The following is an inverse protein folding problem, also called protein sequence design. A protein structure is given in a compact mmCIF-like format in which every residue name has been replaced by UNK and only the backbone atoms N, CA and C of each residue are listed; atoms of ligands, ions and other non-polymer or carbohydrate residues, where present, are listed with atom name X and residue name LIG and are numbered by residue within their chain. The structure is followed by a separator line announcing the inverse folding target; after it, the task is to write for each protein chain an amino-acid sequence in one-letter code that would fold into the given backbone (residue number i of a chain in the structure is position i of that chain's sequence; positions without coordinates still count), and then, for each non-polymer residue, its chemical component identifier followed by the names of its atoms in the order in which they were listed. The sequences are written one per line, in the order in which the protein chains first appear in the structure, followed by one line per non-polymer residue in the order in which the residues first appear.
data_IF_803929887202
#
_entry.id   IF_803929887202
#
_cell.length_a   1.000
_cell.length_b   1.000
_cell.length_c   1.000
_cell.angle_alpha   90.00
_cell.angle_beta   90.00
_cell.angle_gamma   90.00
#
_symmetry.space_group_name_H-M   'P 1'
#
loop_
_entity.id
_entity.type
_entity.pdbx_description
1 polymer ?
#
# COMPACT_ATOMS: atom_id res chain seq x y z
N UNK A 1 -18.32 -8.59 33.73
CA UNK A 1 -17.70 -7.55 33.44
C UNK A 1 -17.29 -7.95 32.16
N UNK A 2 -17.32 -7.91 31.26
CA UNK A 2 -16.09 -7.75 29.63
C UNK A 2 -15.52 -6.52 30.20
N UNK A 3 -14.48 -6.73 30.11
CA UNK A 3 -13.40 -5.51 29.92
C UNK A 3 -13.22 -5.58 27.97
N UNK A 4 -13.90 -4.60 27.73
CA UNK A 4 -13.02 -3.72 26.48
C UNK A 4 -12.13 -3.70 26.48
N UNK A 5 -11.16 -4.00 26.19
CA UNK A 5 -9.59 -4.45 25.62
C UNK A 5 -9.94 -2.91 24.65
N UNK A 6 -9.34 -2.00 25.28
CA UNK A 6 -9.18 -0.15 24.13
C UNK A 6 -7.98 -0.96 23.07
N UNK A 7 -8.52 -1.29 21.80
CA UNK A 7 -7.57 -1.51 20.88
C UNK A 7 -6.80 0.11 20.66
N UNK A 8 -5.84 -0.18 20.35
CA UNK A 8 -4.35 0.85 20.46
C UNK A 8 -4.72 1.11 19.17
N UNK A 9 -4.58 2.63 18.92
CA UNK A 9 -4.81 2.79 17.61
C UNK A 9 -3.78 2.46 16.93
N UNK A 10 -3.99 2.63 15.52
CA UNK A 10 -3.52 2.11 14.20
C UNK A 10 -2.46 3.53 14.27
N UNK A 11 -0.88 3.03 14.38
CA UNK A 11 0.19 4.48 13.52
C UNK A 11 -0.20 4.25 11.92
N UNK A 12 -0.46 5.56 11.51
CA UNK A 12 -0.41 5.42 9.76
C UNK A 12 0.66 7.02 9.41
N UNK A 13 1.51 6.62 8.24
CA UNK A 13 2.07 7.28 8.18
C UNK A 13 1.56 7.72 6.64
N UNK A 14 1.26 8.86 6.05
CA UNK A 14 0.75 9.44 4.60
C UNK A 14 2.14 10.09 4.38
N UNK A 15 3.11 9.97 3.24
CA UNK A 15 3.74 9.79 2.54
C UNK A 15 3.52 10.58 1.22
N UNK A 16 3.85 12.08 0.97
CA UNK A 16 3.85 12.58 0.01
C UNK A 16 4.94 13.20 -0.92
N UNK A 17 5.02 13.52 -1.85
CA UNK A 17 6.14 13.93 -2.48
C UNK A 17 6.13 15.56 -2.66
N UNK A 18 4.58 16.15 -2.41
CA UNK A 18 4.85 17.36 -2.01
C UNK A 18 5.46 18.58 -3.09
N UNK A 19 5.65 17.82 -4.52
CA UNK A 19 6.35 18.55 -5.86
C UNK A 19 5.06 19.59 -6.55
N UNK A 20 3.92 19.19 -6.79
CA UNK A 20 3.23 19.92 -7.31
C UNK A 20 3.08 20.90 -6.40
N UNK A 21 2.14 20.75 -5.31
CA UNK A 21 2.06 22.16 -4.33
C UNK A 21 2.65 23.05 -4.01
N UNK A 22 3.73 22.71 -4.20
CA UNK A 22 5.28 23.93 -4.43
C UNK A 22 5.02 24.82 -5.68
N UNK A 23 5.00 23.87 -6.48
CA UNK A 23 5.41 24.63 -7.91
C UNK A 23 4.02 25.06 -8.49
N UNK A 24 2.67 24.78 -7.98
CA UNK A 24 1.49 25.09 -8.73
C UNK A 24 0.64 25.56 -8.17
N UNK A 25 0.30 26.93 -8.17
CA UNK A 25 -0.45 27.26 -7.01
C UNK A 25 -2.16 27.30 -7.39
N UNK A 26 -2.31 26.70 -8.28
CA UNK A 26 -3.49 25.97 -8.80
C UNK A 26 -4.22 25.09 -7.75
N UNK A 27 -2.87 23.79 -7.53
CA UNK A 27 -2.98 23.21 -6.91
C UNK A 27 -2.62 22.95 -5.37
N UNK A 28 -1.67 24.27 -5.10
CA UNK A 28 -1.61 24.82 -3.78
C UNK A 28 -2.96 24.92 -2.97
N UNK A 29 -3.86 25.73 -3.79
CA UNK A 29 -5.47 26.29 -3.58
C UNK A 29 -6.30 25.42 -3.66
N UNK A 30 -6.07 24.11 -3.93
CA UNK A 30 -6.74 22.95 -3.98
C UNK A 30 -6.44 21.86 -2.69
N UNK A 31 -5.27 21.91 -2.40
CA UNK A 31 -4.85 21.07 -1.49
C UNK A 31 -4.02 22.22 -0.68
N UNK A 32 -4.55 22.61 0.11
CA UNK A 32 -3.38 23.86 1.19
C UNK A 32 -2.68 22.97 2.53
N UNK A 33 -3.51 22.01 2.70
CA UNK A 33 -2.17 21.17 3.45
C UNK A 33 -1.25 20.07 2.56
N UNK A 34 -1.38 20.06 1.40
CA UNK A 34 -1.00 19.00 0.21
C UNK A 34 -1.77 18.08 0.43
N UNK A 35 -1.81 16.92 -0.43
CA UNK A 35 -2.65 15.64 -1.08
C UNK A 35 -2.23 14.92 0.48
N UNK A 36 -0.84 14.97 1.03
CA UNK A 36 -0.80 14.02 1.85
C UNK A 36 -1.84 14.62 3.29
N UNK A 37 -1.59 15.84 3.15
CA UNK A 37 -2.30 16.41 4.70
C UNK A 37 -4.29 16.11 4.50
N UNK A 38 -4.56 16.15 2.93
CA UNK A 38 -6.45 15.82 2.62
C UNK A 38 -6.57 14.28 2.89
N UNK A 39 -5.34 13.52 2.97
CA UNK A 39 -5.61 11.82 2.78
C UNK A 39 -5.63 11.66 4.17
N UNK A 40 -4.80 12.61 4.97
CA UNK A 40 -4.34 11.98 6.43
C UNK A 40 -6.46 12.84 7.20
N UNK A 41 -6.37 14.20 6.71
CA UNK A 41 -7.74 14.43 7.14
C UNK A 41 -8.98 13.39 6.81
N UNK A 42 -8.65 12.58 5.68
CA UNK A 42 -10.18 11.64 5.32
C UNK A 42 -9.93 10.62 6.09
N UNK A 43 -8.84 10.13 6.55
CA UNK A 43 -8.45 8.34 7.50
C UNK A 43 -9.26 9.42 8.90
N UNK A 44 -8.58 10.10 9.21
CA UNK A 44 -9.01 10.37 11.09
C UNK A 44 -10.67 11.32 10.95
N UNK A 45 -10.90 11.74 9.48
CA UNK A 45 -12.70 11.67 9.74
C UNK A 45 -13.47 10.79 10.08
N UNK A 46 -13.14 9.36 9.51
CA UNK A 46 -13.84 8.32 9.20
C UNK A 46 -13.15 7.31 10.54
N UNK A 47 -11.73 7.21 10.84
CA UNK A 47 -11.43 6.18 12.13
C UNK A 47 -11.40 7.36 13.48
N UNK A 48 -11.60 8.06 13.67
CA UNK A 48 -11.30 9.03 14.85
C UNK A 48 -10.09 8.66 15.14
N UNK A 49 -10.56 8.36 16.76
CA UNK A 49 -9.78 7.70 17.51
C UNK A 49 -9.20 5.92 17.67
N UNK A 50 -9.78 5.54 16.05
CA UNK A 50 -9.01 4.55 16.16
C UNK A 50 -7.67 4.18 15.37
N UNK A 51 -7.65 5.34 14.44
CA UNK A 51 -6.20 5.81 14.34
C UNK A 51 -5.44 6.86 14.67
N UNK A 52 -4.41 7.23 14.78
CA UNK A 52 -2.94 8.06 14.98
C UNK A 52 -2.16 8.22 13.66
N UNK A 53 -2.42 9.76 12.91
CA UNK A 53 -2.01 9.96 11.41
C UNK A 53 -0.97 10.70 11.32
N UNK A 54 0.23 10.64 10.81
CA UNK A 54 1.28 11.48 10.51
C UNK A 54 1.52 11.77 9.54
N UNK A 55 2.36 12.84 8.81
CA UNK A 55 2.28 13.10 7.39
C UNK A 55 3.95 13.38 7.42
N UNK A 56 4.28 12.81 6.36
CA UNK A 56 6.06 12.91 5.86
C UNK A 56 6.41 13.14 4.19
N UNK A 57 7.14 14.24 3.89
CA UNK A 57 7.48 14.51 2.85
C UNK A 57 8.99 14.10 2.21
N UNK A 58 8.54 14.23 0.70
CA UNK A 58 10.23 14.07 0.38
C UNK A 58 11.09 14.71 0.55
N UNK A 59 11.18 16.50 1.21
CA UNK A 59 11.87 17.06 1.78
C UNK A 59 12.55 17.21 2.79
N UNK A 60 11.85 15.98 3.95
CA UNK A 60 11.89 15.87 4.98
C UNK A 60 13.21 15.30 5.17
N UNK A 61 14.27 15.14 5.95
CA UNK A 61 15.55 14.19 6.35
C UNK A 61 15.09 12.91 5.71
N UNK A 62 16.13 12.05 5.49
CA UNK A 62 15.64 10.59 4.81
C UNK A 62 14.27 10.48 4.50
N UNK A 63 13.98 11.51 3.66
CA UNK A 63 12.51 11.72 2.75
C UNK A 63 11.43 11.42 4.34
N UNK A 64 11.88 11.38 5.66
CA UNK A 64 11.14 11.09 6.64
C UNK A 64 10.47 9.77 7.06
N UNK A 65 10.96 9.17 6.05
CA UNK A 65 10.91 7.57 6.64
C UNK A 65 12.49 7.06 7.25
N UNK A 66 12.83 7.45 8.42
CA UNK A 66 13.51 7.13 9.01
C UNK A 66 13.10 5.41 9.95
N UNK A 67 14.09 4.86 9.82
CA UNK A 67 14.12 3.64 11.04
C UNK A 67 13.11 3.23 11.92
N UNK A 68 13.26 4.26 12.54
CA UNK A 68 12.42 4.49 13.99
C UNK A 68 11.08 4.96 13.66
N UNK A 69 10.62 6.00 12.78
CA UNK A 69 9.05 5.83 11.84
C UNK A 69 8.45 4.98 11.79
N UNK A 70 9.18 3.65 10.85
CA UNK A 70 8.82 3.09 10.53
C UNK A 70 8.55 1.73 10.77
N UNK A 71 9.55 1.48 12.10
CA UNK A 71 9.34 0.65 13.31
C UNK A 71 8.20 0.85 13.82
N UNK A 72 7.71 1.93 14.01
CA UNK A 72 6.80 2.59 14.90
C UNK A 72 5.16 2.35 13.80
N UNK A 73 5.61 2.25 12.62
CA UNK A 73 4.31 2.34 11.57
C UNK A 73 3.77 1.27 11.10
N UNK A 74 2.07 1.09 11.38
CA UNK A 74 1.61 -0.17 11.22
C UNK A 74 1.09 0.08 9.37
N UNK A 75 0.90 1.43 8.76
CA UNK A 75 0.23 1.15 7.71
C UNK A 75 1.11 2.58 6.54
N UNK A 76 1.59 2.72 5.90
CA UNK A 76 2.54 3.37 5.06
C UNK A 76 1.19 4.03 3.81
N UNK A 77 1.15 5.03 3.69
CA UNK A 77 0.54 5.46 2.18
C UNK A 77 1.49 6.28 1.32
N UNK A 78 1.07 5.80 0.06
CA UNK A 78 2.29 6.34 -0.69
C UNK A 78 1.70 6.88 -1.55
N UNK A 79 1.31 8.34 -1.66
CA UNK A 79 1.13 9.13 -3.13
C UNK A 79 2.78 9.81 -3.65
N UNK A 80 2.62 9.67 -5.26
CA UNK A 80 4.22 10.50 -5.51
C UNK A 80 3.84 10.02 -7.28
N UNK A 81 3.87 11.44 -8.28
CA UNK A 81 3.40 11.66 -9.23
C UNK A 81 4.96 11.99 -9.89
N UNK A 82 5.62 13.14 -9.95
CA UNK A 82 6.92 13.72 -10.42
C UNK A 82 8.03 13.61 -10.59
N UNK A 83 8.01 13.27 -8.92
CA UNK A 83 9.70 12.96 -8.18
C UNK A 83 9.78 11.90 -8.16
N UNK A 84 9.45 10.59 -8.29
CA UNK A 84 9.71 8.94 -8.23
C UNK A 84 11.35 8.91 -7.98
N UNK A 85 12.02 9.72 -9.47
CA UNK A 85 13.75 9.54 -8.97
C UNK A 85 14.19 9.81 -8.38
N UNK A 86 13.55 11.02 -7.26
CA UNK A 86 14.19 11.96 -6.51
C UNK A 86 14.14 11.08 -5.14
N UNK A 87 13.62 9.72 -4.81
CA UNK A 87 13.12 9.15 -3.49
C UNK A 87 15.18 8.21 -3.92
N UNK A 88 15.46 8.59 -2.80
CA UNK A 88 17.07 7.53 -2.16
C UNK A 88 16.69 6.16 -2.51
N UNK A 89 17.46 5.11 -3.29
CA UNK A 89 17.10 3.88 -2.98
C UNK A 89 17.51 3.34 -1.76
N UNK A 90 18.22 3.46 -0.54
CA UNK A 90 18.39 3.20 0.40
C UNK A 90 17.41 3.82 1.42
N UNK A 91 16.29 4.43 1.17
CA UNK A 91 14.75 4.82 1.61
C UNK A 91 13.79 3.50 0.89
N UNK A 92 14.36 3.49 -0.34
CA UNK A 92 13.12 2.64 -0.81
C UNK A 92 14.00 0.90 -0.59
N UNK A 93 15.20 0.83 0.06
CA UNK A 93 15.11 -0.85 0.52
C UNK A 93 14.83 -0.84 2.22
N UNK A 94 14.67 0.70 2.77
CA UNK A 94 14.24 0.36 4.18
C UNK A 94 12.91 0.11 4.23
N UNK A 95 12.25 0.70 3.32
CA UNK A 95 10.77 0.64 3.14
C UNK A 95 9.98 -1.06 2.81
N UNK A 96 10.81 -1.39 2.01
CA UNK A 96 10.98 -2.63 1.54
C UNK A 96 11.08 -3.81 2.33
N UNK A 97 12.32 -3.58 3.03
CA UNK A 97 12.50 -4.75 4.36
C UNK A 97 11.05 -4.33 5.24
N UNK A 98 10.96 -3.21 5.07
CA UNK A 98 9.39 -3.12 6.72
C UNK A 98 8.33 -3.58 5.75
N UNK A 99 7.97 -3.78 4.67
CA UNK A 99 6.73 -4.19 3.90
C UNK A 99 7.06 -5.60 3.91
N UNK A 100 7.93 -5.97 3.82
CA UNK A 100 8.44 -7.87 4.05
C UNK A 100 7.85 -8.27 5.48
N UNK A 101 8.22 -7.13 6.26
CA UNK A 101 8.11 -7.45 8.10
C UNK A 101 6.66 -7.68 8.71
N UNK A 102 6.00 -6.96 7.44
CA UNK A 102 4.53 -6.55 8.04
C UNK A 102 4.01 -4.97 7.86
N UNK A 103 4.79 -4.31 7.12
CA UNK A 103 3.98 -2.75 7.31
C UNK A 103 3.11 -3.10 6.36
N UNK A 104 1.98 -2.62 6.44
CA UNK A 104 1.14 -2.41 5.07
C UNK A 104 1.24 -1.18 4.21
N UNK A 105 1.16 -1.22 3.00
CA UNK A 105 1.16 -0.10 2.23
C UNK A 105 0.04 0.28 0.97
N UNK A 106 0.12 1.06 1.48
CA UNK A 106 -1.51 1.74 0.18
C UNK A 106 -0.45 2.49 -1.31
N UNK A 107 -0.83 2.13 -1.95
CA UNK A 107 -0.40 2.80 -3.13
C UNK A 107 -1.33 3.76 -4.05
N UNK A 108 -1.07 5.16 -3.70
CA UNK A 108 -2.34 5.81 -4.62
C UNK A 108 -2.12 6.59 -5.68
N UNK A 109 -2.96 6.23 -7.13
CA UNK A 109 -2.40 7.04 -8.24
C UNK A 109 -1.45 6.43 -8.79
N UNK A 110 -0.81 7.49 -9.21
CA UNK A 110 0.44 7.68 -10.01
C UNK A 110 1.79 7.27 -8.89
N UNK A 111 1.63 6.88 -7.74
CA UNK A 111 2.44 5.91 -6.84
C UNK A 111 2.87 4.65 -7.27
N UNK A 112 1.84 4.24 -8.42
CA UNK A 112 2.02 3.01 -9.09
C UNK A 112 3.56 2.88 -9.89
N UNK A 113 4.45 4.39 -10.08
CA UNK A 113 5.54 3.89 -10.41
C UNK A 113 6.82 4.38 -10.00
N UNK A 114 6.63 4.45 -8.86
CA UNK A 114 7.03 4.31 -7.72
C UNK A 114 8.52 3.35 -7.34
N UNK A 115 9.77 3.90 -7.35
CA UNK A 115 10.45 3.26 -6.93
C UNK A 115 10.03 1.12 -6.01
N UNK A 116 9.63 2.24 -4.58
CA UNK A 116 9.07 1.04 -4.09
C UNK A 116 8.03 0.06 -4.77
N UNK A 117 7.10 0.62 -5.12
CA UNK A 117 5.70 -0.40 -5.57
C UNK A 117 6.65 -0.87 -6.98
N UNK A 118 7.47 -0.66 -7.99
CA UNK A 118 8.14 -1.08 -9.00
C UNK A 118 9.31 -2.50 -8.18
N UNK A 119 9.47 -2.26 -7.43
CA UNK A 119 10.11 -3.11 -6.60
C UNK A 119 9.47 -4.45 -6.30
N UNK A 120 8.65 -4.20 -5.12
CA UNK A 120 7.37 -5.35 -4.92
C UNK A 120 6.79 -5.84 -5.58
N UNK A 121 6.31 -5.36 -6.65
CA UNK A 121 5.69 -5.68 -7.68
C UNK A 121 6.49 -6.67 -9.15
N UNK A 122 7.68 -6.18 -8.85
CA UNK A 122 8.70 -6.83 -10.08
C UNK A 122 8.71 -6.91 -11.49
N UNK A 123 7.65 -5.76 -11.80
CA UNK A 123 7.27 -5.37 -13.02
C UNK A 123 7.40 -3.92 -13.26
N UNK A 124 7.57 -3.16 -14.59
CA UNK A 124 7.66 -1.89 -14.88
C UNK A 124 6.74 -1.00 -13.86
N UNK A 125 5.25 -1.80 -13.81
CA UNK A 125 4.05 -1.13 -13.34
C UNK A 125 3.59 -0.07 -14.37
N UNK A 126 4.38 0.06 -15.66
CA UNK A 126 3.39 1.53 -16.24
C UNK A 126 1.80 0.69 -17.43
N UNK A 127 1.61 1.83 -17.41
CA UNK A 127 0.32 1.73 -17.84
C UNK A 127 0.03 2.50 -19.09
N UNK A 128 -1.41 2.49 -19.68
CA UNK A 128 -1.85 4.13 -20.25
C UNK A 128 -2.78 5.43 -19.17
N UNK A 129 -2.03 6.29 -20.15
CA UNK A 129 -2.81 7.16 -19.12
C UNK A 129 -3.39 8.20 -20.41
N UNK A 130 -4.11 9.18 -19.87
CA UNK A 130 -4.85 10.34 -20.76
C UNK A 130 -4.90 11.30 -19.80
N UNK A 131 -4.42 12.58 -19.80
CA UNK A 131 -4.41 14.04 -18.94
C UNK A 131 -5.52 14.88 -18.95
N UNK A 132 -6.50 14.44 -20.32
CA UNK A 132 -7.38 14.77 -20.54
C UNK A 132 -8.62 14.48 -19.54
N UNK A 133 -9.48 15.42 -18.68
CA UNK A 133 -10.87 15.35 -18.00
C UNK A 133 -11.56 14.08 -18.14
N UNK A 134 -11.83 12.89 -17.62
CA UNK A 134 -12.72 12.11 -17.83
C UNK A 134 -13.75 11.74 -16.58
N UNK A 135 -14.92 11.37 -16.76
CA UNK A 135 -15.56 10.75 -15.80
C UNK A 135 -15.60 8.82 -15.59
N UNK A 136 -15.23 9.01 -14.31
CA UNK A 136 -14.83 7.91 -14.09
C UNK A 136 -15.72 6.64 -12.86
N UNK A 137 -16.08 5.60 -13.37
CA UNK A 137 -16.98 4.89 -12.48
C UNK A 137 -15.90 3.75 -11.76
N UNK A 138 -16.30 3.74 -10.81
CA UNK A 138 -15.33 2.21 -9.82
C UNK A 138 -15.97 1.80 -9.68
N UNK A 139 -16.09 0.50 -10.63
CA UNK A 139 -16.79 -0.79 -9.18
C UNK A 139 -16.60 -1.85 -9.11
N UNK A 140 -17.18 -2.06 -8.49
CA UNK A 140 -17.08 -3.32 -7.05
C UNK A 140 -17.01 -4.74 -7.39
N UNK A 141 -16.13 -5.14 -7.36
CA UNK A 141 -15.79 -6.41 -8.21
C UNK A 141 -16.11 -7.59 -6.81
N UNK A 142 -15.42 -7.39 -5.55
CA UNK A 142 -15.54 -8.34 -4.54
C UNK A 142 -16.54 -7.06 -3.66
N UNK A 143 -17.86 -7.67 -3.54
CA UNK A 143 -18.72 -7.01 -2.16
C UNK A 143 -18.42 -7.15 -0.91
N UNK A 144 -17.57 -8.84 -0.86
CA UNK A 144 -17.56 -8.63 0.18
C UNK A 144 -16.11 -8.29 1.01
N UNK A 145 -15.40 -7.99 0.36
CA UNK A 145 -13.92 -7.54 0.77
C UNK A 145 -14.27 -6.34 1.66
N UNK A 146 -13.39 -6.61 2.89
CA UNK A 146 -13.43 -5.23 3.64
C UNK A 146 -13.38 -3.72 3.37
N UNK A 147 -12.41 -3.62 2.25
CA UNK A 147 -11.76 -2.35 1.51
C UNK A 147 -13.73 -2.27 0.58
N UNK A 148 -14.51 -2.42 0.57
CA UNK A 148 -15.39 -1.57 -0.09
C UNK A 148 -16.98 -1.45 0.93
N UNK A 149 -16.56 -1.79 2.00
CA UNK A 149 -17.51 -1.53 3.36
C UNK A 149 -18.01 -0.51 3.09
N UNK A 150 -19.48 -0.05 2.94
CA UNK A 150 -20.31 1.06 2.71
C UNK A 150 -19.77 2.48 1.52
N UNK A 151 -19.12 1.32 0.62
CA UNK A 151 -18.43 2.03 -0.44
C UNK A 151 -20.02 2.46 -1.39
N UNK A 152 -20.37 3.40 -1.91
CA UNK A 152 -21.39 3.28 -2.93
C UNK A 152 -21.15 2.73 -4.36
N UNK A 153 -21.86 1.98 -5.16
CA UNK A 153 -21.77 1.07 -6.36
C UNK A 153 -22.58 1.23 -7.18
N UNK A 154 -22.23 1.74 -8.67
CA UNK A 154 -20.45 2.15 -8.55
C UNK A 154 -20.47 3.81 -7.84
N UNK A 155 -18.85 3.73 -7.39
CA UNK A 155 -18.55 5.16 -6.98
C UNK A 155 -18.54 6.06 -8.26
N UNK A 156 -18.63 7.49 -8.28
CA UNK A 156 -18.69 7.58 -9.14
C UNK A 156 -17.57 9.13 -9.31
N UNK A 157 -16.49 9.22 -10.14
CA UNK A 157 -15.45 10.52 -9.71
C UNK A 157 -15.96 11.28 -11.48
N UNK A 158 -16.45 12.39 -10.70
CA UNK A 158 -17.43 13.22 -12.08
C UNK A 158 -16.18 13.97 -13.29
N UNK A 159 -14.59 13.98 -12.49
CA UNK A 159 -13.43 14.42 -13.09
C UNK A 159 -12.33 13.87 -12.73
N UNK A 160 -11.29 13.23 -13.43
CA UNK A 160 -10.43 12.29 -13.30
C UNK A 160 -9.20 12.46 -14.11
N UNK A 161 -7.66 11.70 -14.62
CA UNK A 161 -7.42 11.21 -15.13
C UNK A 161 -7.77 9.95 -15.28
N UNK A 162 -7.75 9.82 -16.58
CA UNK A 162 -7.79 8.27 -17.31
C UNK A 162 -6.95 7.32 -17.11
N UNK A 163 -6.74 6.02 -16.45
CA UNK A 163 -6.15 5.61 -16.43
C UNK A 163 -6.24 4.25 -16.92
N UNK A 164 -5.43 3.29 -18.32
CA UNK A 164 -5.87 2.11 -18.97
C UNK A 164 -4.97 0.88 -19.04
N UNK A 165 -5.74 -0.26 -19.07
CA UNK A 165 -5.29 -1.03 -19.64
C UNK A 165 -4.21 -0.79 -20.52
N UNK A 166 -2.97 -1.95 -20.74
CA UNK A 166 -2.86 -3.15 -20.11
C UNK A 166 -1.48 -2.32 -18.91
N UNK A 167 -2.27 -2.63 -17.73
CA UNK A 167 -1.19 -1.88 -16.59
C UNK A 167 -0.10 -3.55 -16.22
N UNK A 168 1.18 -2.93 -16.70
CA UNK A 168 2.07 -4.23 -16.10
C UNK A 168 2.19 -3.99 -14.75
N UNK A 169 1.79 -5.31 -14.15
CA UNK A 169 1.29 -5.90 -12.58
C UNK A 169 1.51 -7.37 -12.45
N UNK A 170 1.91 -7.94 -12.02
CA UNK A 170 1.96 -9.62 -11.45
C UNK A 170 0.68 -9.79 -11.12
N UNK A 171 -0.48 -10.65 -11.19
CA UNK A 171 -2.38 -11.05 -10.86
C UNK A 171 -2.40 -10.25 -9.78
N UNK A 172 -3.38 -9.61 -9.41
CA UNK A 172 -3.18 -9.23 -7.89
C UNK A 172 -3.98 -10.66 -7.10
N UNK A 173 -3.34 -10.46 -5.65
CA UNK A 173 -4.13 -11.75 -5.27
C UNK A 173 -5.51 -11.89 -4.95
N UNK A 174 -5.97 -10.38 -4.94
CA UNK A 174 -7.36 -9.92 -4.79
C UNK A 174 -7.78 -8.55 -5.85
N UNK A 175 -8.94 -9.11 -6.79
CA UNK A 175 -9.23 -7.41 -7.70
C UNK A 175 -10.38 -6.87 -6.96
N UNK A 176 -10.30 -5.74 -6.41
CA UNK A 176 -11.27 -5.11 -5.44
C UNK A 176 -11.99 -4.24 -6.29
N UNK A 177 -11.67 -3.50 -7.10
CA UNK A 177 -12.16 -2.60 -7.94
C UNK A 177 -11.62 -2.52 -9.51
N UNK A 178 -12.72 -2.23 -10.37
CA UNK A 178 -12.53 -1.49 -11.80
C UNK A 178 -12.87 -0.70 -12.10
N UNK A 179 -11.79 0.15 -13.00
CA UNK A 179 -12.98 1.62 -13.49
C UNK A 179 -13.31 1.17 -14.66
N UNK A 180 -14.03 2.09 -15.37
CA UNK A 180 -14.34 2.85 -16.74
C UNK A 180 -14.28 4.13 -16.85
N UNK A 181 -14.32 4.42 -17.90
CA UNK A 181 -14.03 5.97 -18.13
C UNK A 181 -14.87 5.94 -19.24
N UNK A 182 -15.54 7.55 -19.78
CA UNK A 182 -16.35 7.38 -20.80
C UNK A 182 -15.83 7.38 -22.40
N UNK A 183 -14.24 7.15 -22.90
CA UNK A 183 -13.83 6.37 -24.13
C UNK A 183 -13.89 4.89 -23.96
N UNK A 184 -14.38 4.43 -23.49
CA UNK A 184 -14.52 2.91 -22.90
C UNK A 184 -13.23 2.30 -22.84
N UNK A 185 -12.43 3.14 -22.05
CA UNK A 185 -10.92 2.05 -21.19
C UNK A 185 -11.53 1.66 -20.05
N UNK A 186 -11.10 0.67 -19.29
CA UNK A 186 -10.99 -0.24 -18.41
C UNK A 186 -9.92 -0.14 -17.61
N UNK A 187 -9.70 -0.66 -16.55
CA UNK A 187 -8.40 -0.52 -15.97
C UNK A 187 -8.80 -1.00 -14.68
N UNK A 188 -7.97 -2.28 -13.97
CA UNK A 188 -7.72 -2.01 -12.51
C UNK A 188 -7.11 -1.68 -11.60
N UNK A 189 -8.36 -0.75 -10.92
CA UNK A 189 -7.95 0.44 -10.09
C UNK A 189 -8.12 0.07 -8.92
N UNK A 190 -8.70 -0.69 -8.24
CA UNK A 190 -8.44 -1.85 -6.94
C UNK A 190 -7.94 -3.10 -6.61
N UNK A 191 -6.62 -3.07 -6.30
CA UNK A 191 -5.77 -4.09 -6.36
C UNK A 191 -5.01 -4.69 -5.25
N UNK A 192 -5.34 -6.02 -4.41
CA UNK A 192 -4.11 -6.22 -3.70
C UNK A 192 -2.89 -7.31 -3.83
N UNK A 193 -2.07 -7.76 -3.00
CA UNK A 193 -1.24 -8.08 -2.97
C UNK A 193 -0.65 -8.14 -1.43
N UNK A 194 -0.18 -9.65 -1.35
CA UNK A 194 1.12 -9.92 0.22
C UNK A 194 2.08 -10.08 -0.43
N UNK A 195 3.17 -9.31 0.21
CA UNK A 195 4.67 -9.51 -0.04
C UNK A 195 5.06 -9.25 1.24
N UNK A 196 5.41 -10.93 1.51
CA UNK A 196 5.98 -11.29 2.61
C UNK A 196 4.97 -11.26 3.95
N UNK A 197 5.20 -10.62 4.60
CA UNK A 197 4.03 -10.74 5.75
C UNK A 197 3.06 -9.34 5.79
N UNK A 198 3.44 -8.20 4.98
CA UNK A 198 2.69 -6.68 4.32
C UNK A 198 1.61 -7.24 3.62
N UNK A 199 0.64 -6.40 3.78
CA UNK A 199 -0.28 -6.30 2.60
C UNK A 199 -0.11 -5.26 2.22
N UNK A 200 -0.34 -5.26 0.77
CA UNK A 200 -0.70 -3.77 -0.41
C UNK A 200 -1.81 -3.77 -0.97
N UNK A 201 -2.17 -2.37 -1.22
CA UNK A 201 -3.40 -2.27 -1.87
C UNK A 201 -2.55 -1.11 -2.38
N UNK A 202 -3.39 -1.09 -4.36
CA UNK A 202 -3.28 0.25 -5.10
C UNK A 202 -4.44 0.39 -5.26
N UNK A 203 -4.45 2.06 -5.80
CA UNK A 203 -5.98 2.28 -5.69
C UNK A 203 -5.75 3.89 -6.53
N UNK A 204 -6.39 3.89 -7.71
CA UNK A 204 -6.05 4.66 -9.01
C UNK A 204 -6.50 5.64 -8.79
N UNK A 205 -7.74 5.74 -7.99
CA UNK A 205 -8.10 7.14 -8.49
C UNK A 205 -7.26 7.99 -7.21
N UNK A 206 -7.07 9.74 -7.58
CA UNK A 206 -6.30 10.51 -6.84
C UNK A 206 -5.25 11.52 -7.72
N UNK A 207 -5.81 11.66 -8.88
CA UNK A 207 -4.85 12.90 -9.66
C UNK A 207 -5.03 14.21 -8.88
N UNK A 208 -3.82 15.16 -9.18
CA UNK A 208 -3.40 16.41 -7.94
C UNK A 208 -4.48 17.55 -9.09
N UNK A 209 -4.55 17.31 -10.05
CA UNK A 209 -5.32 18.21 -11.06
C UNK A 209 -6.84 18.17 -10.21
N UNK A 210 -7.50 17.20 -9.46
CA UNK A 210 -9.06 16.97 -9.24
C UNK A 210 -8.95 16.91 -7.63
N UNK A 211 -9.97 17.46 -7.20
CA UNK A 211 -10.43 17.02 -5.68
C UNK A 211 -10.86 15.82 -5.14
N UNK A 212 -10.11 14.96 -5.40
CA UNK A 212 -10.66 13.55 -5.18
C UNK A 212 -10.30 13.10 -4.16
N UNK A 213 -9.35 13.58 -3.23
CA UNK A 213 -9.37 12.95 -1.54
C UNK A 213 -10.04 13.90 -0.51
N UNK A 214 -11.26 14.99 -1.23
CA UNK A 214 -12.11 15.78 -0.54
C UNK A 214 -13.34 14.40 -0.34
N UNK A 215 -13.96 13.34 -1.83
CA UNK A 215 -14.91 12.92 -2.02
C UNK A 215 -14.84 12.02 -0.94
N UNK A 216 -16.26 11.66 -0.30
CA UNK A 216 -16.34 10.60 1.10
C UNK A 216 -16.74 9.63 0.49
N UNK A 217 -16.52 9.22 -0.45
CA UNK A 217 -16.42 7.89 -1.03
C UNK A 217 -15.26 7.14 -0.96
N UNK A 218 -13.82 7.98 -1.59
CA UNK A 218 -12.91 7.56 -1.54
C UNK A 218 -11.98 8.18 -0.30
N UNK A 219 -12.39 8.80 0.58
CA UNK A 219 -12.05 8.97 1.78
C UNK A 219 -12.31 7.61 2.15
N UNK A 220 -13.48 6.60 2.20
CA UNK A 220 -14.12 5.41 2.91
C UNK A 220 -13.33 4.40 1.95
N UNK A 221 -13.27 4.00 1.31
CA UNK A 221 -11.97 3.41 0.78
C UNK A 221 -10.49 3.38 1.34
N UNK A 222 -10.10 4.45 1.35
CA UNK A 222 -8.66 5.06 2.05
C UNK A 222 -8.98 4.02 3.30
N UNK A 223 -9.48 4.62 4.39
CA UNK A 223 -10.19 4.49 5.68
C UNK A 223 -10.09 2.92 5.71
N UNK A 224 -10.75 2.04 4.75
CA UNK A 224 -10.99 0.93 4.70
C UNK A 224 -9.78 -0.02 4.85
N UNK A 225 -9.08 0.71 3.46
CA UNK A 225 -8.13 0.13 3.40
C UNK A 225 -6.89 0.31 4.48
N UNK A 226 -6.87 1.13 5.36
CA UNK A 226 -6.13 0.86 6.38
C UNK A 226 -6.30 0.19 7.39
N UNK A 227 -7.39 -0.01 7.57
CA UNK A 227 -7.83 -1.17 8.85
C UNK A 227 -7.39 -2.66 8.23
N UNK A 228 -7.79 -2.82 6.66
CA UNK A 228 -7.81 -3.91 6.22
C UNK A 228 -5.98 -4.24 6.33
N UNK A 229 -5.22 -3.31 5.82
CA UNK A 229 -3.93 -3.12 5.48
C UNK A 229 -3.17 -3.85 7.14
N UNK A 230 -3.72 -3.58 8.17
CA UNK A 230 -3.38 -3.68 9.40
C UNK A 230 -2.59 -4.92 9.46
N UNK A 231 -1.78 -5.59 9.16
CA UNK A 231 -1.09 -7.09 10.10
C UNK A 231 -0.80 -7.04 11.38
N UNK A 232 -1.64 -8.08 12.01
CA UNK A 232 -1.08 -8.75 13.22
C UNK A 232 0.75 -9.15 12.97
N UNK A 233 1.40 -7.91 13.26
CA UNK A 233 2.18 -8.82 13.34
C UNK A 233 2.94 -9.62 14.44
N UNK A 234 3.26 -10.60 14.10
CA UNK A 234 3.65 -11.59 14.78
C UNK A 234 4.78 -10.77 15.56
N UNK A 235 5.39 -10.82 16.67
CA UNK A 235 6.26 -10.84 17.66
C UNK A 235 7.28 -11.44 16.64
N UNK A 236 8.94 -10.38 16.35
CA UNK A 236 9.64 -10.95 15.28
C UNK A 236 9.92 -12.04 15.73
N UNK A 237 9.01 -13.41 16.03
CA UNK A 237 10.26 -14.38 16.03
C UNK A 237 10.99 -14.56 14.86
N UNK A 238 11.46 -14.62 14.40
CA UNK A 238 12.08 -14.92 13.49
C UNK A 238 11.79 -16.44 13.00
N UNK A 239 11.28 -17.12 12.46
CA UNK A 239 10.72 -18.64 11.88
C UNK A 239 11.71 -19.32 12.65
N UNK A 240 11.78 -19.88 13.58
CA UNK A 240 12.95 -21.38 13.81
C UNK A 240 12.51 -22.09 12.78
N UNK A 241 13.62 -22.29 11.32
CA UNK A 241 13.57 -22.81 10.66
C UNK A 241 14.05 -24.05 12.24
N UNK A 242 13.05 -25.35 11.79
CA UNK A 242 13.38 -26.14 12.86
C UNK A 242 14.65 -26.85 11.62
N UNK A 243 15.52 -27.06 12.21
CA UNK A 243 17.24 -27.54 11.21
C UNK A 243 16.62 -28.62 11.20
N UNK A 244 15.99 -29.12 10.02
CA UNK A 244 16.03 -30.69 9.79
C UNK A 244 16.87 -30.80 9.45
N UNK A 245 17.75 -31.75 10.15
CA UNK A 245 18.80 -32.50 10.41
C UNK A 245 18.97 -33.83 9.45
N UNK A 246 19.39 -33.92 8.01
CA UNK A 246 19.26 -34.39 7.46
C UNK A 246 19.49 -36.34 7.21
N UNK A 247 20.10 -36.23 8.82
CA UNK A 247 20.13 -37.66 9.47
C UNK A 247 19.05 -38.36 10.11
N UNK A 248 18.01 -37.63 10.38
CA UNK A 248 17.00 -37.84 10.65
C UNK A 248 15.81 -38.51 9.70
N UNK A 249 15.81 -37.92 8.27
CA UNK A 249 14.79 -38.06 7.34
C UNK A 249 16.11 -38.87 6.34
N UNK A 250 17.08 -38.94 6.26
CA UNK A 250 17.47 -38.94 4.72
C UNK A 250 19.26 -39.64 6.05
N UNK A 251 18.37 -40.78 6.42
CA UNK A 251 19.88 -41.78 6.88
C UNK A 251 20.95 -42.01 6.10
N UNK A 252 22.52 -41.91 6.37
CA UNK A 252 23.57 -42.18 5.80
C UNK A 252 23.51 -43.60 5.72
N UNK A 253 23.78 -44.22 4.76
CA UNK A 253 24.06 -45.78 5.23
C UNK A 253 25.71 -46.02 4.62
N UNK A 254 26.56 -46.62 5.84
CA UNK A 254 28.09 -47.36 5.08
C UNK A 254 28.03 -48.06 4.09
N UNK A 255 28.93 -48.63 3.67
CA UNK A 255 29.12 -49.49 2.59
C UNK A 255 28.29 -50.80 2.27
N UNK A 256 28.78 -50.90 3.51
CA UNK A 256 27.61 -52.19 4.27
C UNK A 256 26.05 -52.65 4.52
N UNK A 257 25.59 -51.30 4.26
CA UNK A 257 24.14 -51.07 3.83
C UNK A 257 23.53 -50.56 5.48
N UNK A 258 24.64 -50.15 6.66
CA UNK A 258 24.21 -49.99 7.79
C UNK A 258 23.54 -48.58 7.91
N UNK A 259 22.93 -48.15 8.85
CA UNK A 259 22.51 -46.36 8.99
C UNK A 259 23.44 -45.83 10.22
N UNK A 260 23.81 -45.08 9.09
CA UNK A 260 24.98 -44.16 10.19
C UNK A 260 23.89 -43.50 11.20
N UNK A 261 24.02 -43.78 12.26
CA UNK A 261 23.48 -42.38 13.28
C UNK A 261 23.87 -41.57 13.11
N UNK A 262 23.54 -40.31 12.63
CA UNK A 262 24.18 -38.96 12.70
C UNK A 262 24.33 -38.70 14.28
N UNK A 263 25.38 -37.96 14.80
CA UNK A 263 25.63 -37.23 16.02
C UNK A 263 25.19 -36.25 15.65
N UNK A 264 23.95 -36.46 16.96
CA UNK A 264 22.97 -34.59 17.14
C UNK A 264 23.85 -33.77 18.00
N UNK A 265 24.88 -33.42 17.32
CA UNK A 265 25.48 -32.05 18.34
C UNK A 265 24.68 -31.17 18.51
N UNK A 266 24.34 -30.99 20.22
CA UNK A 266 23.30 -30.03 20.37
C UNK A 266 23.66 -28.52 20.42
#
# INVERSE_FOLDING_TARGET
MLQTSVRKPINVVVWGENRHEQTDPSIAARYPDGMHGAIKQGIEEYLGGGASVSTVTLDDPEHGLTEELLAATDVLLWWGHAAHEEVDDEVVERVHRHVLAGLGLIVLHSGHFSKIFKKLMGTSCSLRWRGETDRELVWTIDPTHPITTGVPHPLIIDSQEMYGEFFDIPAPDELVFISSFGGGEVFRSGCTWKRGHGRIFFFSPGDQEYPVYFQPAIRRVIANAVEWAVTSRPERTSPQLSRVYSGEFFPEFDPDGNAIKGTVAI
#
